data_IF_142061370779
#
_entry.id   IF_142061370779
#
_cell.length_a   1.000
_cell.length_b   1.000
_cell.length_c   1.000
_cell.angle_alpha   90.00
_cell.angle_beta   90.00
_cell.angle_gamma   90.00
#
_symmetry.space_group_name_H-M   'P 1'
#
loop_
_entity.id
_entity.type
_entity.pdbx_description
1 polymer ?
#
# COMPACT_ATOMS: atom_id res chain seq x y z
N UNK A 1 9.89 -8.08 7.98
CA UNK A 1 10.41 -9.23 6.52
C UNK A 1 10.39 -10.76 6.34
N UNK A 2 10.44 -11.09 7.45
CA UNK A 2 10.32 -12.62 8.26
C UNK A 2 8.95 -13.18 7.66
N UNK A 3 7.61 -12.40 7.85
CA UNK A 3 6.25 -12.91 7.26
C UNK A 3 6.18 -12.26 5.91
N UNK A 4 7.37 -11.62 5.33
CA UNK A 4 6.87 -11.14 3.82
C UNK A 4 7.61 -12.41 2.99
N UNK A 5 9.12 -12.35 3.31
CA UNK A 5 9.70 -13.64 2.69
C UNK A 5 10.00 -14.88 3.48
N UNK A 6 9.70 -16.29 2.34
CA UNK A 6 9.80 -17.42 2.84
C UNK A 6 11.39 -17.40 3.55
N UNK A 7 11.82 -18.07 4.43
CA UNK A 7 13.11 -18.57 4.69
C UNK A 7 13.74 -19.54 3.96
N UNK A 8 13.20 -20.21 3.22
CA UNK A 8 13.88 -21.33 2.66
C UNK A 8 14.08 -20.85 1.39
N UNK A 9 13.54 -20.13 0.11
CA UNK A 9 13.96 -19.50 -0.92
C UNK A 9 14.20 -18.10 -1.28
N UNK A 10 13.82 -17.39 0.05
CA UNK A 10 13.90 -15.93 0.00
C UNK A 10 12.71 -15.35 -0.75
N UNK A 11 11.68 -15.90 -1.32
CA UNK A 11 11.13 -15.02 -1.93
C UNK A 11 9.34 -14.54 -1.50
N UNK A 12 9.07 -14.12 -1.78
CA UNK A 12 7.88 -13.24 -0.98
C UNK A 12 6.52 -14.75 -0.84
N UNK A 13 6.13 -15.00 0.35
CA UNK A 13 5.20 -15.81 0.58
C UNK A 13 3.68 -16.08 -0.57
N UNK A 14 3.90 -15.05 -0.82
CA UNK A 14 2.40 -14.54 -1.49
C UNK A 14 3.07 -14.53 -3.02
N UNK A 15 2.07 -15.02 -3.83
CA UNK A 15 2.26 -15.05 -5.55
C UNK A 15 1.91 -14.37 -6.18
N UNK A 16 2.91 -14.16 -7.13
CA UNK A 16 2.76 -12.69 -8.17
C UNK A 16 1.29 -13.01 -8.66
N UNK A 17 0.43 -11.61 -8.60
CA UNK A 17 0.97 -10.11 -8.79
C UNK A 17 0.83 -9.50 -7.00
N UNK A 18 0.85 -10.22 -6.14
CA UNK A 18 0.69 -9.66 -4.88
C UNK A 18 1.95 -9.85 -3.79
N UNK A 19 2.88 -10.50 -4.58
CA UNK A 19 4.01 -10.65 -3.60
C UNK A 19 4.88 -9.26 -3.33
N UNK A 20 4.54 -7.99 -4.09
CA UNK A 20 5.00 -6.64 -3.80
C UNK A 20 4.68 -5.99 -2.45
N UNK A 21 3.43 -6.78 -1.38
CA UNK A 21 2.77 -5.76 -0.07
C UNK A 21 2.82 -6.79 0.75
N UNK A 22 3.92 -6.18 1.40
CA UNK A 22 3.76 -6.44 3.10
C UNK A 22 3.04 -5.29 3.79
N UNK A 23 3.03 -5.73 5.48
CA UNK A 23 2.66 -4.82 6.34
C UNK A 23 3.11 -3.86 6.34
N UNK A 24 2.74 -2.87 7.40
CA UNK A 24 3.36 -1.77 7.79
C UNK A 24 3.69 -0.94 6.95
N UNK A 25 3.43 -0.88 5.59
CA UNK A 25 4.23 0.53 4.58
C UNK A 25 5.49 -0.28 3.89
N UNK A 26 5.69 -1.65 4.45
CA UNK A 26 6.71 -2.51 3.87
C UNK A 26 6.17 -3.06 2.87
N UNK A 27 7.37 -2.80 1.56
CA UNK A 27 7.24 -3.13 0.11
C UNK A 27 8.11 -3.81 -0.53
N UNK A 28 8.10 -4.80 -1.42
CA UNK A 28 9.23 -5.68 -2.65
C UNK A 28 8.97 -5.26 -3.69
N UNK A 29 10.14 -5.26 -4.52
CA UNK A 29 10.15 -4.87 -6.13
C UNK A 29 11.01 -5.90 -6.12
N UNK A 30 10.85 -6.45 -7.45
CA UNK A 30 11.40 -7.27 -8.50
C UNK A 30 11.76 -9.05 -8.22
N UNK A 31 10.84 -9.02 -7.28
CA UNK A 31 11.01 -10.43 -6.63
C UNK A 31 10.02 -11.74 -7.49
N UNK A 32 9.53 -10.78 -8.37
CA UNK A 32 8.36 -11.61 -9.27
C UNK A 32 8.73 -13.13 -10.56
N UNK A 33 10.81 -12.91 -10.58
CA UNK A 33 10.93 -13.65 -11.27
C UNK A 33 10.79 -13.59 -12.50
N UNK A 34 10.19 -11.99 -13.40
CA UNK A 34 9.60 -11.86 -14.39
C UNK A 34 10.61 -10.86 -15.06
N UNK A 35 11.97 -10.80 -14.48
CA UNK A 35 13.00 -9.45 -14.66
C UNK A 35 12.48 -8.13 -14.57
N UNK A 36 13.21 -7.46 -15.34
CA UNK A 36 13.16 -6.22 -15.34
C UNK A 36 11.23 -5.60 -15.23
N UNK A 37 10.94 -5.90 -16.21
CA UNK A 37 9.55 -5.95 -16.83
C UNK A 37 8.93 -6.23 -15.25
N UNK A 38 8.92 -7.25 -14.43
CA UNK A 38 8.33 -7.35 -13.36
C UNK A 38 8.85 -6.56 -11.85
N UNK A 39 9.64 -6.37 -12.09
CA UNK A 39 9.99 -5.36 -10.97
C UNK A 39 9.87 -3.92 -11.46
N UNK A 40 9.46 -3.63 -12.65
CA UNK A 40 8.37 -2.52 -12.85
C UNK A 40 7.03 -2.20 -12.47
N UNK A 41 6.93 -3.67 -12.93
CA UNK A 41 5.30 -3.84 -12.32
C UNK A 41 4.91 -3.87 -11.17
N UNK A 42 6.39 -4.23 -10.20
CA UNK A 42 5.87 -3.96 -8.79
C UNK A 42 6.12 -2.66 -8.48
N UNK A 43 7.14 -1.77 -8.23
CA UNK A 43 7.38 -0.38 -8.67
C UNK A 43 6.10 0.54 -9.12
N UNK A 44 5.42 0.16 -10.13
CA UNK A 44 4.13 0.86 -10.19
C UNK A 44 3.18 0.52 -9.53
N UNK A 45 3.45 -0.93 -8.69
CA UNK A 45 1.62 -1.07 -8.11
C UNK A 45 1.75 -0.29 -6.81
N UNK A 46 3.46 0.14 -6.08
CA UNK A 46 3.99 0.27 -4.91
C UNK A 46 3.59 2.05 -4.92
N UNK A 47 4.05 2.69 -5.55
CA UNK A 47 3.75 4.10 -6.32
C UNK A 47 2.30 4.45 -6.22
N UNK A 48 1.18 3.71 -6.81
CA UNK A 48 -0.38 4.10 -6.56
C UNK A 48 -0.79 3.70 -5.35
N UNK A 49 -0.25 2.80 -4.49
CA UNK A 49 -0.65 2.61 -3.44
C UNK A 49 -0.32 3.49 -2.31
N UNK A 50 0.84 4.02 -2.46
CA UNK A 50 1.42 5.40 -2.05
C UNK A 50 0.69 6.55 -1.76
N UNK A 51 0.08 6.90 -3.54
CA UNK A 51 -0.54 7.77 -3.75
C UNK A 51 -2.10 8.09 -3.06
N UNK A 52 -2.60 6.49 -3.51
CA UNK A 52 -3.95 6.20 -2.66
C UNK A 52 -3.83 6.11 -1.30
N UNK A 53 -3.23 5.93 -0.13
CA UNK A 53 -2.52 5.83 0.77
C UNK A 53 -2.82 7.07 1.68
N UNK A 54 -1.98 8.29 0.53
CA UNK A 54 -1.78 9.44 0.86
C UNK A 54 -3.05 10.39 0.74
N UNK A 55 -3.99 10.27 -0.49
CA UNK A 55 -5.29 10.52 -0.42
C UNK A 55 -6.12 10.34 0.27
N UNK A 56 -6.84 8.57 0.61
CA UNK A 56 -6.99 8.31 1.61
C UNK A 56 -7.09 8.85 3.22
N UNK A 57 -5.76 9.52 3.46
CA UNK A 57 -5.58 9.74 4.48
C UNK A 57 -5.86 11.29 5.16
N UNK A 58 -5.88 12.39 3.66
CA UNK A 58 -6.14 13.70 3.23
C UNK A 58 -7.38 13.51 3.43
N UNK A 59 -8.00 13.55 4.64
CA UNK A 59 -9.70 13.89 4.53
C UNK A 59 -9.71 15.19 4.62
N UNK A 60 -10.43 16.25 3.76
CA UNK A 60 -10.20 17.64 3.57
C UNK A 60 -10.66 18.14 4.86
N UNK A 61 -10.00 18.83 5.81
CA UNK A 61 -10.27 19.66 6.92
C UNK A 61 -11.29 20.53 6.92
N UNK A 62 -12.14 20.72 5.82
CA UNK A 62 -13.17 21.14 5.81
C UNK A 62 -14.47 20.75 5.95
N UNK A 63 -14.36 19.30 6.23
CA UNK A 63 -15.57 18.55 6.36
C UNK A 63 -15.82 18.67 7.83
N UNK A 64 -14.76 18.88 8.86
CA UNK A 64 -14.57 19.05 10.58
C UNK A 64 -15.59 19.85 11.50
N UNK A 65 -15.66 21.03 10.81
CA UNK A 65 -16.63 21.66 11.19
C UNK A 65 -17.67 22.48 11.23
N UNK A 66 -18.55 22.05 10.84
CA UNK A 66 -19.69 21.61 10.34
C UNK A 66 -20.87 20.89 10.83
N UNK A 67 -20.87 21.42 12.33
CA UNK A 67 -22.15 20.96 13.05
C UNK A 67 -22.77 22.16 13.24
N UNK A 68 -23.48 22.53 12.65
CA UNK A 68 -24.85 23.77 13.26
C UNK A 68 -25.61 23.46 14.35
N UNK A 69 -24.86 24.49 15.44
CA UNK A 69 -25.61 23.93 16.47
C UNK A 69 -27.34 24.39 16.85
N UNK A 70 -28.04 23.60 16.87
CA UNK A 70 -29.76 23.80 17.05
C UNK A 70 -29.99 24.21 18.45
N UNK A 71 -30.06 25.04 19.24
CA UNK A 71 -30.90 24.58 20.24
C UNK A 71 -32.02 25.19 20.23
N UNK A 72 -32.93 24.21 21.12
CA UNK A 72 -34.20 24.53 21.24
C UNK A 72 -34.53 25.26 22.32
N UNK A 73 -35.03 26.24 22.14
CA UNK A 73 -35.86 27.31 23.47
C UNK A 73 -37.47 26.50 23.79
#
# INVERSE_FOLDING_TARGET
EGDMFSEKDGLPRRPFPEGWKGENGLYAVGFTKRGILGACMDARRIAQEIDYSWKAESKPIFLATATPTSLPY
#
